data_IF_263854149343
#
_entry.id   IF_263854149343
#
_cell.length_a   1.000
_cell.length_b   1.000
_cell.length_c   1.000
_cell.angle_alpha   90.00
_cell.angle_beta   90.00
_cell.angle_gamma   90.00
#
_symmetry.space_group_name_H-M   'P 1'
#
loop_
_entity.id
_entity.type
_entity.pdbx_description
1 polymer ?
#
# COMPACT_ATOMS: atom_id res chain seq x y z
N UNK A 1 28.33 -10.16 13.45
CA UNK A 1 26.96 -11.32 13.16
C UNK A 1 26.42 -11.14 12.11
N UNK A 2 25.50 -10.12 12.05
CA UNK A 2 24.38 -9.78 11.15
C UNK A 2 24.21 -9.40 9.55
N UNK A 3 25.59 -8.73 9.44
CA UNK A 3 25.96 -8.16 8.07
C UNK A 3 26.57 -9.14 7.15
N UNK A 4 26.71 -10.09 7.67
CA UNK A 4 27.23 -11.52 6.95
C UNK A 4 26.27 -12.45 6.27
N UNK A 5 24.91 -12.71 7.38
CA UNK A 5 24.23 -13.13 6.64
C UNK A 5 23.15 -12.57 6.14
N UNK A 6 23.71 -11.24 5.50
CA UNK A 6 22.50 -10.44 4.27
C UNK A 6 23.34 -10.79 3.10
N UNK A 7 24.83 -10.80 3.54
CA UNK A 7 25.34 -10.97 1.95
C UNK A 7 25.34 -12.46 1.24
N UNK A 8 24.93 -13.34 2.09
CA UNK A 8 25.22 -15.01 2.18
C UNK A 8 23.42 -14.67 1.10
N UNK A 9 22.42 -14.23 2.00
CA UNK A 9 21.05 -14.40 1.29
C UNK A 9 20.81 -13.36 -0.44
N UNK A 10 21.42 -12.59 -0.58
CA UNK A 10 21.71 -11.79 -1.67
C UNK A 10 22.88 -12.66 -3.09
N UNK A 11 23.60 -13.62 -2.10
CA UNK A 11 23.75 -14.34 -3.48
C UNK A 11 23.03 -15.48 -3.78
N UNK A 12 22.52 -16.26 -2.79
CA UNK A 12 21.64 -17.34 -3.24
C UNK A 12 20.18 -17.01 -4.15
N UNK A 13 19.67 -15.43 -4.09
CA UNK A 13 18.72 -15.28 -5.01
C UNK A 13 19.53 -14.91 -6.33
N UNK A 14 20.73 -14.21 -6.48
CA UNK A 14 21.21 -14.15 -7.81
C UNK A 14 21.56 -15.68 -8.57
N UNK A 15 22.12 -16.67 -8.14
CA UNK A 15 21.72 -18.11 -8.46
C UNK A 15 20.95 -18.81 -8.90
N UNK A 16 19.70 -18.62 -8.33
CA UNK A 16 18.43 -18.98 -8.67
C UNK A 16 18.23 -18.33 -9.73
N UNK A 17 18.13 -16.99 -10.32
CA UNK A 17 18.01 -16.38 -11.53
C UNK A 17 18.75 -16.97 -12.92
N UNK A 18 19.97 -17.75 -12.80
CA UNK A 18 20.78 -17.98 -13.84
C UNK A 18 20.19 -19.23 -14.25
N UNK A 19 19.94 -20.00 -13.20
CA UNK A 19 19.78 -21.69 -13.38
C UNK A 19 18.29 -21.64 -14.17
N UNK A 20 17.32 -20.32 -13.90
CA UNK A 20 16.22 -20.47 -14.54
C UNK A 20 16.06 -20.06 -15.93
N UNK A 21 17.14 -18.96 -16.26
CA UNK A 21 17.40 -18.70 -17.61
C UNK A 21 17.80 -20.03 -18.74
N UNK A 22 18.99 -21.01 -18.57
CA UNK A 22 19.75 -21.90 -18.73
C UNK A 22 18.62 -23.26 -19.41
N UNK A 23 17.43 -23.68 -18.76
CA UNK A 23 16.26 -24.16 -18.97
C UNK A 23 15.30 -23.82 -19.94
N UNK A 24 15.28 -22.24 -20.64
CA UNK A 24 14.89 -21.59 -21.53
C UNK A 24 15.39 -21.50 -23.03
N UNK A 25 16.81 -22.04 -22.73
CA UNK A 25 17.55 -21.96 -23.95
C UNK A 25 17.74 -23.41 -24.80
N UNK A 26 17.44 -24.22 -24.11
CA UNK A 26 17.63 -25.89 -24.53
C UNK A 26 16.49 -26.15 -25.38
N UNK A 27 15.21 -25.95 -25.27
CA UNK A 27 14.26 -26.15 -26.04
C UNK A 27 14.26 -25.53 -27.39
N UNK A 28 14.42 -24.78 -27.84
CA UNK A 28 14.70 -24.15 -29.27
C UNK A 28 16.07 -24.52 -30.50
N UNK A 29 16.41 -25.63 -30.08
CA UNK A 29 17.51 -26.12 -30.92
C UNK A 29 17.38 -27.35 -31.39
N UNK A 30 15.78 -27.79 -31.98
CA UNK A 30 15.82 -29.19 -32.43
C UNK A 30 14.60 -28.92 -33.78
N UNK A 31 14.13 -28.22 -34.09
CA UNK A 31 13.65 -27.89 -35.37
C UNK A 31 13.94 -26.87 -36.37
N UNK A 32 15.14 -27.31 -37.24
CA UNK A 32 15.50 -26.74 -38.68
C UNK A 32 15.72 -28.22 -39.17
N UNK A 33 15.64 -28.52 -40.47
CA UNK A 33 15.83 -29.68 -41.45
C UNK A 33 14.72 -31.00 -41.35
N UNK A 34 13.75 -30.84 -42.11
CA UNK A 34 13.96 -31.16 -43.49
C UNK A 34 13.20 -30.27 -44.24
N UNK A 35 13.74 -29.94 -45.27
CA UNK A 35 13.59 -29.61 -46.71
C UNK A 35 13.66 -30.79 -47.61
N UNK A 36 12.66 -31.05 -48.57
CA UNK A 36 13.14 -31.82 -50.02
C UNK A 36 12.08 -31.60 -50.58
N UNK A 37 11.76 -30.74 -51.45
CA UNK A 37 10.81 -30.78 -52.47
C UNK A 37 11.24 -32.01 -53.55
N UNK A 38 10.45 -32.48 -54.44
CA UNK A 38 10.67 -33.01 -55.90
C UNK A 38 9.88 -33.16 -56.39
N UNK A 39 9.69 -33.11 -57.60
CA UNK A 39 8.59 -31.98 -58.10
C UNK A 39 8.73 -33.51 -60.15
N UNK A 40 7.55 -33.27 -60.18
CA UNK A 40 7.30 -33.77 -61.62
C UNK A 40 7.30 -34.95 -62.15
N UNK A 41 6.50 -35.86 -62.73
CA UNK A 41 5.45 -36.03 -63.88
C UNK A 41 6.44 -37.29 -65.16
N UNK A 42 5.33 -37.57 -65.80
CA UNK A 42 5.33 -38.30 -67.28
C UNK A 42 5.59 -39.73 -67.56
N UNK A 43 4.53 -39.83 -68.48
CA UNK A 43 4.60 -40.98 -69.38
C UNK A 43 4.13 -42.45 -68.98
N UNK A 44 3.29 -43.39 -69.20
CA UNK A 44 2.88 -43.66 -71.23
C UNK A 44 1.82 -44.70 -71.38
N UNK A 45 0.75 -44.37 -72.07
CA UNK A 45 0.51 -45.77 -72.28
C UNK A 45 0.17 -47.08 -71.68
N UNK A 46 -1.00 -48.36 -71.77
CA UNK A 46 -1.41 -48.92 -72.83
C UNK A 46 -2.61 -49.22 -72.25
N UNK A 47 -4.04 -49.66 -73.37
CA UNK A 47 -5.41 -50.07 -73.32
C UNK A 47 -5.30 -51.53 -72.68
N UNK A 48 -6.20 -51.80 -71.67
CA UNK A 48 -7.29 -52.95 -71.98
C UNK A 48 -8.30 -53.23 -71.06
N UNK A 49 -9.63 -52.98 -71.30
CA UNK A 49 -10.95 -53.77 -70.87
C UNK A 49 -11.03 -53.65 -69.40
N UNK A 50 -12.56 -52.49 -70.17
CA UNK A 50 -13.54 -52.93 -69.33
C UNK A 50 -14.25 -53.72 -67.88
N UNK A 51 -14.55 -53.33 -67.09
CA UNK A 51 -15.17 -53.30 -65.76
C UNK A 51 -15.30 -52.32 -64.96
N UNK A 52 -17.28 -51.83 -64.42
CA UNK A 52 -16.95 -50.57 -63.75
C UNK A 52 -16.41 -50.81 -62.16
N UNK A 53 -15.23 -50.11 -62.00
CA UNK A 53 -14.15 -50.22 -60.47
C UNK A 53 -15.81 -48.83 -60.12
N UNK A 54 -16.79 -49.07 -59.69
CA UNK A 54 -17.56 -48.39 -58.97
C UNK A 54 -18.27 -48.96 -57.55
N UNK A 55 -17.74 -50.33 -57.51
CA UNK A 55 -18.14 -51.67 -56.37
C UNK A 55 -16.92 -51.94 -55.43
N UNK A 56 -15.50 -51.23 -55.40
CA UNK A 56 -14.19 -51.16 -55.08
C UNK A 56 -14.10 -50.06 -54.39
N UNK A 57 -14.78 -48.92 -54.07
CA UNK A 57 -14.12 -47.70 -53.23
C UNK A 57 -14.93 -47.31 -51.70
N UNK A 58 -16.14 -49.20 -51.57
CA UNK A 58 -16.98 -49.05 -50.38
C UNK A 58 -15.47 -50.14 -49.57
N UNK A 59 -14.30 -50.63 -49.39
CA UNK A 59 -13.36 -51.41 -48.96
C UNK A 59 -12.19 -50.65 -48.61
N UNK A 60 -12.29 -49.21 -48.24
CA UNK A 60 -11.33 -48.40 -47.92
C UNK A 60 -12.29 -47.58 -46.82
N UNK A 61 -12.23 -47.92 -45.66
CA UNK A 61 -12.81 -46.86 -44.66
C UNK A 61 -12.50 -45.81 -43.87
N UNK A 62 -10.83 -45.99 -44.61
CA UNK A 62 -9.98 -44.71 -44.21
C UNK A 62 -10.18 -43.27 -44.98
N UNK A 63 -10.61 -43.46 -46.24
CA UNK A 63 -10.79 -42.33 -47.16
C UNK A 63 -11.92 -41.69 -47.19
N UNK A 64 -13.31 -42.75 -46.30
CA UNK A 64 -14.60 -41.84 -45.95
C UNK A 64 -14.22 -41.70 -44.67
N UNK A 65 -13.33 -41.87 -43.73
CA UNK A 65 -13.38 -40.64 -42.87
C UNK A 65 -12.68 -39.79 -42.60
N UNK A 66 -11.78 -39.72 -43.31
CA UNK A 66 -11.27 -37.96 -43.67
C UNK A 66 -12.07 -37.17 -44.67
N UNK A 67 -12.80 -37.73 -45.13
CA UNK A 67 -14.20 -36.22 -45.60
C UNK A 67 -15.08 -36.31 -44.58
N UNK A 68 -15.38 -37.08 -43.76
CA UNK A 68 -16.18 -37.00 -42.86
C UNK A 68 -16.03 -36.15 -41.40
N UNK A 69 -14.10 -36.42 -40.74
CA UNK A 69 -13.30 -35.33 -40.29
C UNK A 69 -13.41 -34.07 -40.73
N UNK A 70 -12.83 -33.73 -42.14
CA UNK A 70 -12.51 -32.49 -42.67
C UNK A 70 -14.11 -31.86 -42.78
N UNK A 71 -14.92 -32.43 -43.09
CA UNK A 71 -16.28 -32.13 -42.88
C UNK A 71 -16.99 -31.70 -41.48
N UNK A 72 -16.40 -32.51 -40.47
CA UNK A 72 -16.78 -32.16 -38.94
C UNK A 72 -15.39 -30.91 -38.67
N UNK A 73 -14.49 -30.63 -39.11
CA UNK A 73 -13.46 -30.03 -38.45
C UNK A 73 -13.90 -28.35 -39.20
N UNK A 74 -15.30 -28.40 -40.53
CA UNK A 74 -15.25 -26.92 -40.80
C UNK A 74 -16.44 -26.43 -40.01
N UNK A 75 -17.03 -26.71 -39.16
CA UNK A 75 -18.03 -26.49 -38.27
C UNK A 75 -17.34 -26.06 -36.62
N UNK A 76 -15.75 -26.30 -36.72
CA UNK A 76 -15.23 -26.16 -35.03
C UNK A 76 -14.85 -24.64 -35.25
N UNK A 77 -15.11 -23.37 -34.55
CA UNK A 77 -14.99 -22.15 -34.13
C UNK A 77 -13.11 -21.92 -34.21
N UNK A 78 -13.10 -21.30 -35.04
CA UNK A 78 -11.35 -21.21 -35.39
C UNK A 78 -11.13 -20.29 -33.86
N UNK A 79 -10.31 -21.12 -32.74
CA UNK A 79 -9.99 -20.35 -31.61
C UNK A 79 -9.03 -19.33 -32.19
N UNK A 80 -9.60 -17.99 -31.98
CA UNK A 80 -8.65 -16.72 -31.92
C UNK A 80 -7.82 -16.61 -30.70
N UNK A 81 -6.51 -17.10 -30.28
CA UNK A 81 -6.27 -17.25 -29.56
C UNK A 81 -5.60 -15.21 -29.62
N UNK A 82 -6.18 -14.49 -28.69
CA UNK A 82 -5.67 -13.09 -28.88
C UNK A 82 -4.35 -12.98 -27.65
N UNK A 83 -3.53 -12.65 -28.71
CA UNK A 83 -1.91 -12.48 -28.39
C UNK A 83 -1.86 -11.88 -26.46
N UNK A 84 -1.19 -12.28 -25.81
CA UNK A 84 -0.89 -12.01 -24.51
C UNK A 84 -0.03 -10.81 -25.21
N UNK A 85 -0.94 -9.65 -24.42
CA UNK A 85 -0.25 -8.29 -23.98
C UNK A 85 -0.58 -8.71 -22.34
N UNK A 86 1.20 -7.99 -22.16
CA UNK A 86 1.40 -7.97 -20.98
C UNK A 86 0.32 -6.45 -19.97
N UNK A 87 0.23 -6.86 -18.85
CA UNK A 87 -0.60 -5.81 -18.19
C UNK A 87 0.37 -3.98 -18.28
N UNK A 88 -0.09 -3.57 -18.60
CA UNK A 88 0.47 -2.45 -17.78
C UNK A 88 0.46 -1.86 -16.52
N UNK A 89 1.90 -2.06 -16.38
CA UNK A 89 2.27 -1.41 -15.24
C UNK A 89 1.68 -0.17 -14.45
N UNK A 90 0.54 -0.49 -14.34
CA UNK A 90 -0.32 1.19 -13.21
C UNK A 90 -0.16 0.90 -11.47
N UNK A 91 0.14 1.89 -10.84
CA UNK A 91 0.46 2.22 -9.20
C UNK A 91 -0.90 1.63 -9.13
N UNK A 92 -0.80 1.14 -7.92
CA UNK A 92 -1.80 0.20 -7.36
C UNK A 92 -2.83 1.82 -6.77
N UNK A 93 -2.86 2.92 -6.50
CA UNK A 93 -3.68 3.31 -6.32
C UNK A 93 -4.86 4.08 -7.08
N UNK A 94 -4.06 4.21 -8.28
CA UNK A 94 -5.14 4.70 -9.71
C UNK A 94 -5.34 3.01 -10.37
N UNK A 95 -5.19 2.29 -10.04
CA UNK A 95 -5.86 0.58 -10.23
C UNK A 95 -6.87 0.53 -9.18
N UNK A 96 -6.88 1.02 -8.19
CA UNK A 96 -7.70 0.93 -7.22
C UNK A 96 -8.93 1.83 -7.35
N UNK A 97 -8.89 3.38 -7.68
CA UNK A 97 -9.73 4.14 -7.79
C UNK A 97 -10.18 4.24 -9.16
N UNK A 98 -9.81 3.46 -10.03
CA UNK A 98 -10.62 3.10 -11.55
C UNK A 98 -11.19 2.06 -11.48
N UNK A 99 -11.10 0.99 -10.42
CA UNK A 99 -11.43 -0.18 -10.16
C UNK A 99 -12.83 0.24 -8.90
N UNK A 100 -13.13 1.25 -8.42
CA UNK A 100 -14.19 1.97 -7.23
C UNK A 100 -14.12 0.94 -6.08
N UNK A 101 -12.94 0.37 -5.51
CA UNK A 101 -12.69 -0.49 -4.46
C UNK A 101 -12.88 0.47 -3.37
N UNK A 102 -14.30 0.05 -2.44
CA UNK A 102 -14.17 0.68 -1.24
C UNK A 102 -13.53 0.65 0.02
N UNK A 103 -12.92 1.56 0.43
CA UNK A 103 -12.00 1.12 1.52
C UNK A 103 -12.75 1.19 2.70
N UNK A 104 -12.08 -0.02 3.22
CA UNK A 104 -12.27 -0.84 4.55
C UNK A 104 -12.65 0.58 5.78
N UNK A 105 -13.50 0.60 6.87
CA UNK A 105 -13.60 1.05 7.77
C UNK A 105 -12.48 0.81 8.39
N UNK A 106 -12.05 2.10 9.08
CA UNK A 106 -10.99 2.10 9.73
C UNK A 106 -10.64 2.50 11.05
N UNK A 107 -11.11 3.98 11.23
CA UNK A 107 -11.32 4.52 12.44
C UNK A 107 -12.93 4.46 13.44
N UNK A 108 -13.80 4.12 12.70
CA UNK A 108 -14.86 3.86 12.92
C UNK A 108 -15.11 2.59 13.79
N UNK A 109 -14.12 1.91 13.44
CA UNK A 109 -14.44 0.03 14.29
C UNK A 109 -13.67 -0.19 15.32
N UNK A 110 -12.09 0.78 15.06
CA UNK A 110 -10.80 0.37 15.78
C UNK A 110 -11.32 0.79 17.15
N UNK A 111 -10.80 -0.10 18.27
CA UNK A 111 -10.70 0.06 19.83
C UNK A 111 -10.15 1.15 20.17
N UNK A 112 -10.94 2.16 21.20
CA UNK A 112 -10.13 3.28 21.65
C UNK A 112 -8.82 2.81 22.60
N UNK A 113 -7.57 3.02 22.47
CA UNK A 113 -6.87 2.74 23.60
C UNK A 113 -5.80 3.59 23.95
N UNK A 114 -5.34 4.03 24.95
CA UNK A 114 -4.70 4.96 25.41
C UNK A 114 -3.68 5.99 25.14
N UNK A 115 -2.77 4.72 24.17
CA UNK A 115 -2.10 5.56 23.20
C UNK A 115 -2.19 6.22 22.12
N UNK A 116 -3.72 5.53 21.42
CA UNK A 116 -3.93 6.63 20.53
C UNK A 116 -4.52 7.92 21.10
N UNK A 117 -5.85 7.73 21.99
CA UNK A 117 -5.76 8.77 22.44
C UNK A 117 -4.93 10.19 23.04
N UNK A 118 -3.49 9.36 23.70
CA UNK A 118 -2.49 10.63 23.88
C UNK A 118 -1.66 10.99 23.05
N UNK A 119 -1.37 10.60 21.60
CA UNK A 119 -1.00 10.46 20.35
C UNK A 119 -1.77 11.69 19.82
N UNK A 120 -2.93 11.65 19.81
CA UNK A 120 -4.00 12.43 18.72
C UNK A 120 -4.42 13.85 19.97
N UNK A 121 -4.37 13.56 21.12
CA UNK A 121 -4.14 15.25 22.02
C UNK A 121 -2.79 15.88 22.26
N UNK A 122 -1.78 15.18 21.95
CA UNK A 122 -0.27 15.47 21.69
C UNK A 122 -0.26 16.32 20.57
N UNK A 123 -1.25 16.08 19.25
CA UNK A 123 -0.73 16.80 18.17
C UNK A 123 -2.29 17.90 18.33
N UNK A 124 -3.35 17.83 18.84
CA UNK A 124 -4.40 18.60 19.06
C UNK A 124 -3.63 19.53 19.98
N UNK A 125 -2.83 19.43 21.21
CA UNK A 125 -2.28 20.58 22.37
C UNK A 125 -1.15 21.12 21.48
N UNK A 126 -0.29 20.75 20.21
CA UNK A 126 0.48 21.18 19.92
C UNK A 126 0.09 22.41 18.64
N UNK A 127 -0.60 22.28 18.28
CA UNK A 127 -1.63 22.72 17.40
C UNK A 127 -2.40 24.01 18.24
N UNK A 128 -3.01 24.02 19.46
CA UNK A 128 -3.62 25.04 20.28
C UNK A 128 -2.50 25.85 20.56
N UNK A 129 -1.24 25.40 21.54
CA UNK A 129 -0.57 26.28 21.91
C UNK A 129 0.18 27.00 20.66
N UNK A 130 0.95 26.67 19.47
CA UNK A 130 1.25 27.10 18.40
C UNK A 130 0.62 28.28 17.90
N UNK A 131 -1.05 28.08 17.84
CA UNK A 131 -2.09 28.88 17.83
C UNK A 131 -1.98 29.86 18.87
N UNK A 132 -2.01 29.56 20.22
CA UNK A 132 -1.91 30.62 20.97
C UNK A 132 -0.83 31.48 21.01
N UNK A 133 0.47 30.89 20.81
CA UNK A 133 1.46 32.09 20.63
C UNK A 133 1.81 32.95 19.63
N UNK A 134 0.68 32.27 18.18
CA UNK A 134 1.01 33.22 17.05
C UNK A 134 -0.50 33.99 17.18
N UNK A 135 -0.95 33.51 17.71
CA UNK A 135 -2.19 34.78 17.80
C UNK A 135 -1.43 36.15 18.61
N UNK A 136 -0.73 36.18 20.02
CA UNK A 136 -0.39 36.57 20.71
C UNK A 136 0.74 37.09 20.13
N UNK A 137 1.59 36.72 19.56
CA UNK A 137 2.53 37.26 18.60
C UNK A 137 2.13 38.48 17.69
N UNK A 138 0.89 38.01 16.93
CA UNK A 138 0.57 39.22 15.67
C UNK A 138 -0.11 39.99 16.71
N UNK A 139 -0.62 39.42 17.89
CA UNK A 139 -1.62 40.48 18.48
C UNK A 139 -0.76 41.88 19.03
N UNK A 140 0.47 41.23 19.79
CA UNK A 140 1.61 42.17 19.57
C UNK A 140 1.84 43.15 18.91
N UNK A 141 2.14 42.71 17.30
CA UNK A 141 1.95 43.46 16.40
C UNK A 141 0.76 44.20 16.01
N UNK A 142 -0.23 44.02 15.80
CA UNK A 142 -1.36 44.34 15.65
C UNK A 142 -2.51 45.62 16.11
N UNK A 143 -1.85 45.16 17.33
CA UNK A 143 -3.34 45.75 18.35
C UNK A 143 -2.42 47.26 18.77
N UNK A 144 -2.93 48.11 19.27
CA UNK A 144 -2.80 49.48 19.21
C UNK A 144 -2.75 50.10 20.42
N UNK A 145 -2.51 49.26 21.99
CA UNK A 145 -2.33 49.49 22.84
C UNK A 145 -1.22 48.41 23.38
N UNK A 146 -0.62 48.60 24.60
CA UNK A 146 0.24 48.37 24.90
C UNK A 146 -0.29 47.09 25.76
N UNK A 147 0.48 45.94 26.85
CA UNK A 147 -0.35 45.11 27.57
C UNK A 147 -0.40 45.08 28.42
N UNK A 148 -0.36 45.98 29.44
CA UNK A 148 -1.02 46.79 30.38
C UNK A 148 -2.71 47.54 30.24
N UNK A 149 -2.89 47.74 29.47
CA UNK A 149 -3.90 48.10 29.34
C UNK A 149 -4.77 47.21 29.04
N UNK A 150 -4.63 46.36 28.59
CA UNK A 150 -5.29 44.86 28.28
C UNK A 150 -5.69 44.20 29.52
N UNK A 151 -4.57 44.05 30.57
CA UNK A 151 -4.64 43.52 31.80
C UNK A 151 -5.61 44.71 32.73
N UNK A 152 -5.42 45.95 32.80
CA UNK A 152 -6.54 46.60 33.14
C UNK A 152 -7.87 46.34 32.86
N UNK A 153 -8.22 46.32 31.42
CA UNK A 153 -9.30 45.61 31.03
C UNK A 153 -10.30 44.74 31.60
N UNK A 154 -9.07 43.52 31.81
CA UNK A 154 -9.50 42.05 32.44
C UNK A 154 -9.59 42.51 33.97
N UNK A 155 -8.44 43.22 34.64
CA UNK A 155 -8.75 43.79 36.27
C UNK A 155 -10.59 44.13 36.53
N UNK A 156 -10.66 45.23 34.93
CA UNK A 156 -11.51 45.92 35.66
C UNK A 156 -13.26 45.16 35.39
N UNK A 157 -12.90 43.76 34.72
CA UNK A 157 -13.72 42.99 34.88
C UNK A 157 -14.37 42.11 36.20
N UNK A 158 -13.18 42.33 37.54
CA UNK A 158 -13.42 41.89 38.69
C UNK A 158 -13.86 40.71 38.93
N UNK A 159 -13.24 40.32 38.05
CA UNK A 159 -13.63 38.12 37.94
C UNK A 159 -12.92 37.66 39.07
N UNK A 160 -14.07 36.47 39.33
CA UNK A 160 -13.97 35.42 40.77
C UNK A 160 -12.72 34.97 40.71
N UNK A 161 -11.65 34.94 42.14
CA UNK A 161 -10.69 33.97 41.93
C UNK A 161 -10.38 32.64 41.53
N UNK A 162 -11.69 31.77 41.84
CA UNK A 162 -11.90 30.93 41.62
C UNK A 162 -12.42 30.74 39.58
N UNK A 163 -12.45 32.09 39.15
CA UNK A 163 -13.01 32.06 37.59
C UNK A 163 -11.83 31.67 37.02
N UNK A 164 -10.40 32.93 37.79
CA UNK A 164 -9.49 33.56 37.37
C UNK A 164 -8.68 32.27 37.27
N UNK A 165 -8.80 31.21 38.24
CA UNK A 165 -7.92 29.86 38.70
C UNK A 165 -8.19 28.59 36.63
N UNK A 166 -9.65 29.03 36.90
CA UNK A 166 -10.01 27.90 35.84
C UNK A 166 -9.55 28.35 34.62
N UNK A 167 -9.76 29.21 34.47
CA UNK A 167 -8.71 30.54 32.90
C UNK A 167 -7.38 30.19 33.14
N UNK A 168 -6.72 30.46 34.08
CA UNK A 168 -5.33 29.80 33.70
C UNK A 168 -5.17 28.35 33.80
N UNK A 169 -5.64 27.35 34.75
CA UNK A 169 -5.81 26.28 34.48
C UNK A 169 -5.67 25.89 32.74
N UNK A 170 -6.78 26.37 32.51
CA UNK A 170 -7.37 25.86 30.98
C UNK A 170 -6.18 26.28 29.80
N UNK A 171 -5.40 27.68 30.42
CA UNK A 171 -4.47 27.73 29.30
C UNK A 171 -3.19 26.96 29.53
N UNK A 172 -2.71 26.83 30.90
CA UNK A 172 -1.75 25.94 31.81
C UNK A 172 -1.81 24.48 30.69
N UNK A 173 -3.13 23.78 30.64
CA UNK A 173 -3.07 22.33 30.82
C UNK A 173 -2.90 21.69 29.16
N UNK A 174 -2.80 22.49 28.48
CA UNK A 174 -2.42 22.15 26.99
C UNK A 174 -0.87 22.34 26.84
N UNK A 175 0.01 23.11 27.57
CA UNK A 175 1.53 23.29 27.85
C UNK A 175 1.75 22.37 28.47
N UNK A 176 1.31 22.05 29.59
CA UNK A 176 1.72 20.95 30.50
C UNK A 176 1.49 19.84 30.10
N UNK A 177 0.13 19.26 29.26
CA UNK A 177 0.31 18.05 28.88
C UNK A 177 1.74 18.07 27.66
N UNK A 178 1.36 18.74 26.38
CA UNK A 178 1.82 18.83 25.59
C UNK A 178 4.16 18.87 25.83
N UNK A 179 4.06 19.36 26.90
CA UNK A 179 5.76 19.33 27.73
C UNK A 179 6.06 17.92 28.17
N UNK A 180 4.88 17.43 28.96
CA UNK A 180 5.35 16.04 29.02
C UNK A 180 5.50 15.19 28.77
N UNK A 181 4.41 15.01 27.36
CA UNK A 181 4.26 13.60 26.89
C UNK A 181 5.55 13.84 25.57
N UNK A 182 5.78 15.22 25.37
CA UNK A 182 6.92 15.63 24.48
C UNK A 182 8.13 15.00 24.85
N UNK A 183 8.70 14.87 26.61
CA UNK A 183 9.64 14.52 27.20
C UNK A 183 9.45 12.51 26.87
N UNK A 184 8.48 12.48 26.90
CA UNK A 184 8.28 10.67 26.59
C UNK A 184 8.06 11.04 25.58
N UNK A 185 8.06 10.83 24.49
CA UNK A 185 8.32 11.36 22.86
C UNK A 185 9.79 10.67 22.51
N UNK A 186 10.36 12.39 23.40
CA UNK A 186 11.98 12.14 23.23
C UNK A 186 12.75 10.92 23.96
N UNK A 187 12.27 10.54 24.90
CA UNK A 187 12.69 8.98 25.57
C UNK A 187 12.47 8.14 24.77
N UNK A 188 11.36 7.61 23.93
CA UNK A 188 11.15 7.13 23.22
C UNK A 188 11.90 6.93 21.71
N UNK A 189 12.24 8.36 21.18
CA UNK A 189 13.36 8.35 19.99
C UNK A 189 14.54 7.91 20.38
N UNK A 190 15.08 7.74 21.58
CA UNK A 190 16.49 6.93 21.89
C UNK A 190 16.07 5.48 22.10
N UNK A 191 14.92 4.88 21.84
CA UNK A 191 14.15 3.61 21.33
C UNK A 191 15.02 2.65 22.99
N UNK A 192 14.43 3.07 23.44
CA UNK A 192 13.62 3.01 25.33
C UNK A 192 12.54 2.96 25.25
N UNK A 193 11.80 2.33 26.51
CA UNK A 193 10.65 2.19 26.82
C UNK A 193 9.74 1.79 25.90
N UNK A 194 9.71 1.15 25.07
CA UNK A 194 8.74 0.50 23.54
C UNK A 194 7.98 -0.90 24.02
N UNK A 195 8.43 -1.19 24.89
CA UNK A 195 7.42 -2.29 25.52
C UNK A 195 5.97 -2.01 26.01
N UNK A 196 5.04 -3.11 25.89
CA UNK A 196 3.88 -2.32 26.23
C UNK A 196 3.57 -2.04 27.46
N UNK A 197 4.25 -2.57 28.46
CA UNK A 197 3.95 -2.68 29.90
C UNK A 197 4.35 -1.07 30.33
N UNK A 198 5.95 -0.62 29.92
CA UNK A 198 6.34 0.85 29.68
C UNK A 198 5.80 1.83 29.11
N UNK A 199 5.34 1.41 27.70
CA UNK A 199 4.12 2.80 27.40
C UNK A 199 3.20 2.70 28.01
N UNK A 200 2.31 1.58 28.71
CA UNK A 200 1.22 2.42 29.44
C UNK A 200 1.75 2.99 30.47
N UNK A 201 2.85 2.53 31.43
CA UNK A 201 3.22 3.04 32.75
C UNK A 201 3.88 4.33 32.20
N UNK A 202 4.76 4.56 31.36
CA UNK A 202 4.69 6.12 31.39
C UNK A 202 3.85 6.93 30.79
N UNK A 203 2.84 6.15 29.97
CA UNK A 203 1.52 7.45 29.58
C UNK A 203 0.82 7.45 31.03
N UNK A 204 0.70 6.87 32.23
CA UNK A 204 -0.01 7.35 33.19
C UNK A 204 0.89 8.15 33.86
N UNK A 205 2.52 8.14 34.37
CA UNK A 205 3.00 8.87 34.99
C UNK A 205 3.66 10.50 34.19
N UNK A 206 3.30 10.40 32.82
CA UNK A 206 2.94 11.60 32.14
C UNK A 206 1.98 12.54 32.35
N UNK A 207 0.47 11.51 32.37
CA UNK A 207 -0.46 12.16 32.61
C UNK A 207 -0.70 12.92 34.51
N UNK A 208 0.35 12.05 35.09
CA UNK A 208 0.28 12.56 36.68
C UNK A 208 1.46 14.25 36.32
N UNK A 209 2.37 14.32 35.87
CA UNK A 209 3.24 15.08 35.70
C UNK A 209 2.67 16.62 35.09
N UNK A 210 1.78 16.18 34.05
CA UNK A 210 1.04 17.37 33.33
C UNK A 210 0.04 17.83 34.25
N UNK A 211 -1.20 17.02 34.38
CA UNK A 211 -1.71 17.46 35.81
C UNK A 211 -0.88 18.92 36.81
N UNK A 212 0.06 17.97 37.76
CA UNK A 212 0.86 18.80 38.63
C UNK A 212 1.55 20.35 38.14
N UNK A 213 1.90 19.79 36.75
CA UNK A 213 2.80 20.75 36.33
C UNK A 213 1.35 21.41 36.13
N UNK A 214 0.26 21.30 35.19
CA UNK A 214 -0.68 22.56 35.18
C UNK A 214 -1.40 23.27 35.84
N UNK A 215 -1.88 22.56 37.43
CA UNK A 215 -1.82 23.13 38.81
C UNK A 215 -1.20 24.25 39.29
N UNK A 216 0.06 23.71 39.56
CA UNK A 216 1.09 24.34 39.53
C UNK A 216 1.30 25.90 38.88
N UNK A 217 0.91 25.77 37.67
CA UNK A 217 1.02 27.04 36.93
C UNK A 217 -0.46 27.70 36.99
N UNK A 218 -1.57 26.94 37.51
CA UNK A 218 -2.94 27.97 37.31
C UNK A 218 -2.60 28.49 39.03
N UNK A 219 -1.81 27.74 39.81
CA UNK A 219 -1.90 28.53 41.05
C UNK A 219 -0.60 29.40 41.74
N UNK A 220 -0.18 29.60 40.15
CA UNK A 220 0.88 31.17 40.54
C UNK A 220 0.15 32.27 40.20
#
# INVERSE_FOLDING_TARGET
MFKSRLSQMTRELHNSNSICQSSSDSVKSTRSLIHCEENMALFSCMRLSSRPVLTTLNRFPSLVGSVNYAQAAAGVPKIVYKKFEPPVEEHIDIRNEKLQRPLSPHLTIYSIQLTTVLSITHRTSGILLTGYFSALGIGALVLPHDISHYISIIESMNLSPATLFIVKACLAAPFGYHFANGIRHLYWDTAKGLSIKEVYSTGYTMLAVAAVMTLGLAAL
#
